data_IF_443089355456
#
_entry.id   IF_443089355456
#
_cell.length_a   1.000
_cell.length_b   1.000
_cell.length_c   1.000
_cell.angle_alpha   90.00
_cell.angle_beta   90.00
_cell.angle_gamma   90.00
#
_symmetry.space_group_name_H-M   'P 1'
#
loop_
_entity.id
_entity.type
_entity.pdbx_description
1 polymer ?
#
# COMPACT_ATOMS: atom_id res chain seq x y z
N UNK A 1 1.83 8.32 22.60
CA UNK A 1 1.54 8.88 21.42
C UNK A 1 0.19 7.73 20.64
N UNK A 2 -0.97 8.43 20.46
CA UNK A 2 -2.02 7.85 20.45
C UNK A 2 -2.92 8.03 18.54
N UNK A 3 -1.94 7.40 17.83
CA UNK A 3 -2.10 7.71 16.29
C UNK A 3 -3.59 7.40 16.34
N UNK A 4 -4.10 8.36 15.08
CA UNK A 4 -5.78 7.89 14.67
C UNK A 4 -5.71 8.64 13.26
N UNK A 5 -6.25 7.48 12.44
CA UNK A 5 -6.66 7.40 11.22
C UNK A 5 -7.36 8.66 10.46
N UNK A 6 -7.38 9.22 9.33
CA UNK A 6 -7.69 10.06 8.60
C UNK A 6 -8.29 10.11 6.89
N UNK A 7 -8.39 11.11 6.17
CA UNK A 7 -9.00 10.99 5.20
C UNK A 7 -9.37 9.45 4.34
N UNK A 8 -10.80 9.60 4.43
CA UNK A 8 -11.31 8.96 4.01
C UNK A 8 -12.23 8.84 2.20
N UNK A 9 -11.80 9.51 1.91
CA UNK A 9 -11.88 10.57 0.38
C UNK A 9 -11.55 9.41 -0.36
N UNK A 10 -11.16 8.17 -0.44
CA UNK A 10 -10.71 6.86 -1.09
C UNK A 10 -11.58 5.93 -0.35
N UNK A 11 -11.88 5.81 0.90
CA UNK A 11 -12.34 4.74 1.63
C UNK A 11 -13.72 4.19 0.52
N UNK A 12 -13.85 2.77 0.48
CA UNK A 12 -15.03 2.39 0.04
C UNK A 12 -15.81 1.01 1.36
N UNK A 13 -17.18 1.09 0.74
CA UNK A 13 -18.29 0.80 1.87
C UNK A 13 -18.49 -0.50 1.19
N UNK A 14 -18.20 -1.77 1.50
CA UNK A 14 -18.76 -2.80 1.14
C UNK A 14 -20.31 -3.21 1.59
N UNK A 15 -21.43 -4.13 0.72
CA UNK A 15 -22.71 -4.44 1.53
C UNK A 15 -22.06 -5.63 1.91
N UNK A 16 -23.25 -5.77 2.86
CA UNK A 16 -22.72 -7.26 3.76
C UNK A 16 -21.89 -8.24 3.16
N UNK A 17 -22.77 -8.70 2.37
CA UNK A 17 -21.36 -9.93 1.98
C UNK A 17 -20.42 -10.17 0.82
N UNK A 18 -20.04 -8.42 0.67
CA UNK A 18 -18.53 -8.30 -0.19
C UNK A 18 -17.71 -8.22 0.14
N UNK A 19 -16.91 -9.03 0.07
CA UNK A 19 -15.21 -9.30 0.63
C UNK A 19 -14.46 -8.33 -0.57
N UNK A 20 -14.90 -8.13 -1.52
CA UNK A 20 -13.63 -7.70 -2.69
C UNK A 20 -14.50 -6.90 -3.68
N UNK A 21 -14.05 -5.60 -4.00
CA UNK A 21 -14.80 -5.07 -4.79
C UNK A 21 -13.77 -4.45 -6.53
N UNK A 22 -14.31 -4.34 -7.63
CA UNK A 22 -13.56 -3.79 -8.46
C UNK A 22 -14.23 -2.43 -9.13
N UNK A 23 -13.22 -2.02 -9.86
CA UNK A 23 -13.16 -0.57 -10.27
C UNK A 23 -12.28 -0.30 -11.33
N UNK A 24 -12.64 0.34 -12.67
CA UNK A 24 -12.20 0.91 -14.00
C UNK A 24 -11.25 2.10 -13.51
N UNK A 25 -11.06 3.15 -12.25
CA UNK A 25 -10.24 4.09 -11.76
C UNK A 25 -9.39 3.75 -10.71
N UNK A 26 -8.36 3.25 -10.93
CA UNK A 26 -7.25 3.49 -9.78
C UNK A 26 -6.47 5.27 -9.73
N UNK A 27 -7.20 4.84 -8.35
CA UNK A 27 -6.51 6.09 -7.87
C UNK A 27 -6.20 5.19 -5.93
N UNK A 28 -5.18 6.62 -5.36
CA UNK A 28 -4.44 5.98 -4.46
C UNK A 28 -2.54 6.48 -4.66
N UNK A 29 -2.13 6.42 -3.29
CA UNK A 29 -0.42 6.50 -3.21
C UNK A 29 0.36 5.89 -3.82
N UNK A 30 1.07 6.23 -4.95
CA UNK A 30 1.85 5.05 -5.23
C UNK A 30 3.00 4.42 -4.59
N UNK A 31 3.89 3.20 -4.62
CA UNK A 31 4.05 2.62 -3.75
C UNK A 31 3.82 1.71 -2.15
N UNK A 32 2.07 2.55 -2.30
CA UNK A 32 1.22 1.77 -0.98
C UNK A 32 0.46 0.61 -1.90
N UNK A 33 0.04 1.19 -2.84
CA UNK A 33 -1.23 0.44 -3.55
C UNK A 33 -1.03 -0.94 -3.91
N UNK A 34 -2.04 -1.66 -3.46
CA UNK A 34 -1.34 -3.23 -3.50
C UNK A 34 -1.44 -3.96 -5.08
N UNK A 35 -0.53 -4.66 -5.69
CA UNK A 35 -1.08 -5.25 -6.94
C UNK A 35 -1.92 -5.78 -7.94
N UNK A 36 -2.67 -6.27 -7.07
CA UNK A 36 -3.88 -6.47 -7.61
C UNK A 36 -5.10 -5.11 -7.92
N UNK A 37 -4.92 -4.31 -7.22
CA UNK A 37 -5.83 -2.97 -7.06
C UNK A 37 -5.19 -2.18 -8.20
N UNK A 38 -3.90 -2.19 -8.70
CA UNK A 38 -3.17 -1.66 -9.92
C UNK A 38 -2.75 -2.27 -11.06
N UNK A 39 -3.17 -3.77 -11.00
CA UNK A 39 -3.23 -4.35 -12.23
C UNK A 39 -4.63 -4.38 -12.79
N UNK A 40 -5.60 -4.67 -11.46
CA UNK A 40 -7.14 -5.17 -12.26
C UNK A 40 -8.23 -4.34 -11.30
N UNK A 41 -7.97 -3.36 -10.96
CA UNK A 41 -8.36 -2.42 -9.99
C UNK A 41 -9.33 -3.22 -8.93
N UNK A 42 -9.06 -4.56 -8.13
CA UNK A 42 -9.46 -5.24 -7.44
C UNK A 42 -8.55 -4.58 -6.12
N UNK A 43 -9.58 -4.27 -5.30
CA UNK A 43 -9.98 -3.65 -4.45
C UNK A 43 -10.32 -4.64 -3.04
N UNK A 44 -10.02 -4.51 -1.32
CA UNK A 44 -10.55 -5.98 -0.84
C UNK A 44 -10.01 -5.06 0.61
N UNK A 45 -9.96 -5.84 1.40
CA UNK A 45 -9.19 -5.54 2.94
C UNK A 45 -7.73 -6.26 2.95
N UNK A 46 -7.47 -7.15 1.96
CA UNK A 46 -6.58 -7.76 1.52
C UNK A 46 -5.34 -6.45 0.64
N UNK A 47 -6.07 -6.04 0.61
CA UNK A 47 -4.90 -4.66 -0.61
C UNK A 47 -5.14 -3.38 0.63
N UNK A 48 -6.18 -3.26 1.80
CA UNK A 48 -5.62 -2.24 2.82
C UNK A 48 -4.52 -3.49 3.57
N UNK A 49 -4.45 -4.89 4.23
CA UNK A 49 -3.32 -4.99 4.64
C UNK A 49 -1.87 -5.07 3.70
N UNK A 50 -1.78 -5.13 2.58
CA UNK A 50 -0.94 -4.69 1.88
C UNK A 50 -0.11 -3.09 2.09
N UNK A 51 -0.97 -2.12 1.78
CA UNK A 51 -0.90 -1.35 2.17
C UNK A 51 -0.31 -0.93 3.39
N UNK A 52 -0.96 -1.13 4.17
CA UNK A 52 -0.54 -1.42 6.01
C UNK A 52 1.14 -2.06 6.29
N UNK A 53 1.01 -3.38 5.61
CA UNK A 53 2.48 -3.69 5.34
C UNK A 53 3.59 -2.53 4.65
N UNK A 54 3.93 -2.11 4.19
CA UNK A 54 4.52 -0.91 3.53
C UNK A 54 4.71 0.21 4.37
N UNK A 55 3.85 0.56 5.55
CA UNK A 55 3.46 2.10 5.94
C UNK A 55 4.69 1.61 7.73
N UNK A 56 4.39 -0.55 7.57
CA UNK A 56 5.04 -0.84 9.02
C UNK A 56 6.73 -0.78 9.08
N UNK A 57 7.08 -1.19 7.54
CA UNK A 57 8.19 -1.38 6.88
C UNK A 57 8.60 0.54 6.88
N UNK A 58 8.13 1.51 6.44
CA UNK A 58 8.56 2.57 6.31
C UNK A 58 8.54 3.27 7.87
N UNK A 59 7.58 2.62 9.06
CA UNK A 59 8.00 3.04 9.93
C UNK A 59 9.11 2.12 10.97
N UNK A 60 9.77 0.86 10.23
CA UNK A 60 10.31 0.34 10.90
C UNK A 60 11.97 0.84 10.36
N UNK A 61 11.97 1.13 9.83
CA UNK A 61 12.78 1.20 8.84
C UNK A 61 13.62 2.72 9.23
N UNK A 62 12.04 3.55 8.94
CA UNK A 62 12.61 4.95 8.85
C UNK A 62 13.02 5.87 7.59
N UNK A 63 12.67 5.05 6.71
CA UNK A 63 13.23 5.29 5.36
C UNK A 63 11.46 5.58 4.69
N UNK A 64 11.82 6.79 3.84
CA UNK A 64 10.35 7.43 2.91
C UNK A 64 10.00 6.16 1.97
N UNK A 65 9.39 5.27 1.42
CA UNK A 65 9.07 4.49 0.49
C UNK A 65 9.27 5.28 -0.68
N UNK A 66 8.61 6.85 -0.81
CA UNK A 66 9.11 7.35 -1.95
C UNK A 66 10.11 8.22 -2.32
N UNK A 67 11.16 7.74 -1.33
CA UNK A 67 12.31 8.21 -1.43
C UNK A 67 13.68 7.42 -1.45
N UNK A 68 13.16 6.13 -0.99
CA UNK A 68 14.02 4.83 -1.38
C UNK A 68 15.25 5.56 -2.10
N UNK A 69 16.57 5.58 -1.95
CA UNK A 69 17.61 6.14 -2.66
C UNK A 69 18.63 4.87 -2.07
N UNK A 70 18.60 3.78 -2.55
CA UNK A 70 19.74 2.79 -2.34
C UNK A 70 20.94 2.90 -3.26
N UNK A 71 22.38 3.47 -3.23
CA UNK A 71 23.28 3.52 -3.67
C UNK A 71 23.28 3.01 -5.26
N UNK A 72 22.48 3.99 -5.94
CA UNK A 72 22.79 3.50 -7.47
C UNK A 72 21.82 2.73 -8.31
N UNK A 73 20.40 2.05 -7.53
CA UNK A 73 19.41 1.61 -8.12
C UNK A 73 18.16 2.02 -7.40
N UNK A 74 17.13 2.34 -7.88
CA UNK A 74 16.03 2.74 -7.84
C UNK A 74 15.32 1.73 -7.50
N UNK A 75 15.39 1.26 -6.36
CA UNK A 75 14.81 0.33 -5.55
C UNK A 75 13.38 0.55 -4.86
N UNK A 76 12.41 0.09 -4.45
CA UNK A 76 11.37 0.80 -3.68
C UNK A 76 12.04 -0.14 -2.37
N UNK A 77 11.15 -0.22 -0.73
CA UNK A 77 10.98 -0.72 0.36
C UNK A 77 11.35 -1.90 0.03
N UNK A 78 10.10 -2.49 -1.00
CA UNK A 78 9.73 -3.94 -1.20
C UNK A 78 10.75 -4.79 -1.75
N UNK A 79 11.33 -4.22 -2.03
CA UNK A 79 12.46 -4.80 -3.41
C UNK A 79 13.93 -4.63 -2.36
N UNK A 80 14.27 -3.70 -1.40
CA UNK A 80 14.98 -3.98 -0.67
C UNK A 80 14.98 -4.91 0.64
N UNK A 81 13.82 -5.05 1.47
CA UNK A 81 13.52 -6.36 1.98
C UNK A 81 13.50 -7.68 1.55
N UNK A 82 12.91 -7.82 0.42
CA UNK A 82 12.48 -8.68 0.00
C UNK A 82 13.94 -9.56 -0.89
N UNK A 83 14.99 -8.81 -0.63
CA UNK A 83 16.17 -9.16 -1.49
C UNK A 83 17.24 -9.79 -0.31
N UNK A 84 17.28 -9.40 1.06
CA UNK A 84 17.78 -9.75 2.32
C UNK A 84 17.35 -11.36 2.42
N UNK A 85 18.49 -12.25 2.09
CA UNK A 85 18.21 -13.77 2.54
C UNK A 85 19.62 -14.00 3.48
#
# INVERSE_FOLDING_TARGET
>A
MNPKIADFGLARLFVLDQVQGETNRIVGTYGYMAPEYVMRGQFSVRSDVYSFGVLVLEIVTGQKNSHFHHEGNMEDLLSYVSTTK
#
